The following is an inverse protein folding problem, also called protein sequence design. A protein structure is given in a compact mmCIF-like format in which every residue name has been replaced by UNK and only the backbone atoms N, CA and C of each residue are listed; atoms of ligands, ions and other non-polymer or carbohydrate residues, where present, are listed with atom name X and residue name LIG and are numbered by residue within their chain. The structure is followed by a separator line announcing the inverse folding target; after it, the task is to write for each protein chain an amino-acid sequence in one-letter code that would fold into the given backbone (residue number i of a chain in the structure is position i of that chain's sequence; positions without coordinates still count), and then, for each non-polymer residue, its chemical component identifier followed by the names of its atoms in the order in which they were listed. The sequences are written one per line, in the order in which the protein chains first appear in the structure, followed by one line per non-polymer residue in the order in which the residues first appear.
data_IF_477477043749
#
_entry.id   IF_477477043749
#
_cell.length_a   1.000
_cell.length_b   1.000
_cell.length_c   1.000
_cell.angle_alpha   90.00
_cell.angle_beta   90.00
_cell.angle_gamma   90.00
#
_symmetry.space_group_name_H-M   'P 1'
#
loop_
_entity.id
_entity.type
_entity.pdbx_description
1 polymer ?
#
# COMPACT_ATOMS: atom_id res chain seq x y z
N UNK A 1 -10.62 -8.86 1.69
CA UNK A 1 -10.04 -7.90 2.50
C UNK A 1 -9.32 -8.45 4.18
N UNK A 2 -10.24 -10.19 4.69
CA UNK A 2 -9.70 -10.64 6.03
C UNK A 2 -8.48 -11.47 4.90
N UNK A 3 -8.24 -12.11 4.00
CA UNK A 3 -7.22 -12.58 3.59
C UNK A 3 -5.39 -11.94 3.00
N UNK A 4 -6.10 -11.01 2.34
CA UNK A 4 -5.06 -9.89 2.59
C UNK A 4 -4.29 -9.74 3.58
N UNK A 5 -5.05 -9.28 5.00
CA UNK A 5 -4.11 -9.05 6.02
C UNK A 5 -3.40 -9.92 6.83
N UNK A 6 -4.42 -11.32 6.41
CA UNK A 6 -3.24 -12.63 6.57
C UNK A 6 -1.74 -12.70 6.00
N UNK A 7 -2.09 -12.85 4.48
CA UNK A 7 -0.66 -12.85 3.31
C UNK A 7 0.20 -11.82 3.79
N UNK A 8 -0.44 -10.55 4.34
CA UNK A 8 0.77 -9.77 4.74
C UNK A 8 1.43 -9.60 6.17
N UNK A 9 0.71 -10.57 6.67
CA UNK A 9 1.17 -11.13 8.47
C UNK A 9 2.29 -12.30 8.06
N UNK A 10 2.13 -13.14 7.12
CA UNK A 10 3.17 -14.03 6.49
C UNK A 10 4.21 -13.56 6.23
N UNK A 11 4.60 -12.55 5.86
CA UNK A 11 6.05 -11.81 5.01
C UNK A 11 6.99 -11.82 5.87
N UNK A 12 8.07 -11.77 5.63
CA UNK A 12 9.14 -10.93 6.15
C UNK A 12 8.68 -9.25 6.30
N UNK A 13 9.47 -8.67 7.60
CA UNK A 13 9.63 -7.66 7.85
C UNK A 13 10.36 -6.70 6.44
N UNK A 14 11.16 -7.07 5.94
CA UNK A 14 12.39 -6.75 4.68
C UNK A 14 11.28 -6.98 3.76
N UNK A 15 10.50 -7.84 3.40
CA UNK A 15 9.60 -7.91 2.59
C UNK A 15 8.53 -7.01 2.44
N UNK A 16 7.79 -6.60 3.42
CA UNK A 16 6.47 -5.55 3.97
C UNK A 16 7.26 -4.11 3.69
N UNK A 17 8.56 -3.94 4.23
CA UNK A 17 9.08 -2.87 3.59
C UNK A 17 9.27 -2.38 2.18
N UNK A 18 10.10 -3.48 1.60
CA UNK A 18 10.03 -3.15 -0.22
C UNK A 18 8.40 -3.13 -0.23
N UNK A 19 7.30 -3.84 -0.04
CA UNK A 19 6.20 -3.75 -0.72
C UNK A 19 5.81 -2.46 -0.20
N UNK A 20 6.46 -1.70 0.73
CA UNK A 20 5.46 -0.55 1.23
C UNK A 20 6.15 0.64 0.04
N UNK A 21 8.25 0.57 0.03
CA UNK A 21 7.95 1.55 -0.73
C UNK A 21 7.84 1.66 -2.32
N UNK A 22 7.45 0.57 -2.95
CA UNK A 22 7.14 -0.19 -4.09
C UNK A 22 5.36 0.50 -4.37
N UNK A 23 4.76 0.20 -3.16
CA UNK A 23 3.34 1.29 -3.22
C UNK A 23 2.71 2.53 -3.23
N UNK A 24 3.96 2.95 -2.83
CA UNK A 24 4.37 4.86 -2.17
C UNK A 24 4.87 5.34 -4.09
N UNK A 25 5.77 4.38 -4.63
CA UNK A 25 6.13 4.91 -5.90
C UNK A 25 5.05 4.68 -7.13
N UNK A 26 4.16 3.33 -6.76
CA UNK A 26 3.06 3.32 -7.83
C UNK A 26 1.59 4.44 -7.11
N UNK A 27 1.65 5.08 -6.31
CA UNK A 27 0.80 5.32 -5.35
C UNK A 27 0.82 7.32 -6.63
N UNK A 28 2.10 7.68 -6.46
CA UNK A 28 2.39 8.75 -7.16
C UNK A 28 2.18 8.66 -8.17
N UNK A 29 2.72 7.89 -9.50
CA UNK A 29 2.61 8.20 -10.16
C UNK A 29 0.67 7.58 -10.96
N UNK A 30 0.14 7.13 -10.20
CA UNK A 30 -1.63 6.59 -10.09
C UNK A 30 -1.94 8.20 -10.05
N UNK A 31 -1.16 8.93 -9.27
CA UNK A 31 -2.10 10.45 -8.65
C UNK A 31 -1.42 11.55 -9.92
N UNK A 32 -0.55 11.19 -10.41
CA UNK A 32 -0.41 12.49 -11.41
C UNK A 32 -0.82 11.90 -13.09
N UNK A 33 -0.93 10.97 -13.45
CA UNK A 33 -2.03 9.78 -14.00
C UNK A 33 -3.04 10.24 -13.60
N UNK A 34 -4.04 10.42 -12.60
CA UNK A 34 -5.65 11.30 -12.62
C UNK A 34 -5.90 12.76 -12.43
N UNK A 35 -4.67 13.05 -12.43
CA UNK A 35 -4.36 14.99 -12.47
C UNK A 35 -4.80 15.45 -13.59
N UNK A 36 -3.91 14.25 -14.82
CA UNK A 36 -4.05 14.67 -16.01
C UNK A 36 -5.31 14.05 -17.03
N UNK A 37 -6.70 14.25 -16.18
CA UNK A 37 -7.74 13.70 -16.89
C UNK A 37 -8.51 12.11 -16.55
N UNK A 38 -7.68 11.51 -15.43
CA UNK A 38 -8.25 10.06 -15.13
C UNK A 38 -9.86 10.09 -14.83
N UNK A 39 -10.31 9.08 -15.31
CA UNK A 39 -11.74 8.64 -14.85
C UNK A 39 -11.94 7.68 -13.59
N UNK A 40 -12.90 7.73 -13.06
CA UNK A 40 -13.37 6.85 -11.20
C UNK A 40 -12.84 5.49 -10.97
N UNK A 41 -12.29 4.73 -12.10
CA UNK A 41 -11.76 3.29 -11.98
C UNK A 41 -10.48 3.71 -11.23
N UNK A 42 -9.45 4.58 -11.50
CA UNK A 42 -8.34 4.99 -11.31
C UNK A 42 -8.04 5.96 -9.62
N UNK A 43 -9.49 6.49 -9.12
CA UNK A 43 -9.97 6.81 -8.12
C UNK A 43 -10.07 5.86 -6.91
N UNK A 44 -10.84 4.57 -7.65
CA UNK A 44 -10.77 3.36 -6.68
C UNK A 44 -9.75 3.06 -6.39
N UNK A 45 -8.65 2.87 -7.46
CA UNK A 45 -7.26 2.21 -7.38
C UNK A 45 -6.83 2.58 -6.27
N UNK A 46 -6.48 3.67 -6.41
CA UNK A 46 -5.87 4.93 -5.50
C UNK A 46 -6.53 4.53 -3.99
N UNK A 47 -7.41 4.46 -3.48
CA UNK A 47 -8.45 4.44 -2.28
C UNK A 47 -7.27 2.89 -1.87
N UNK A 48 -7.78 1.61 -3.10
CA UNK A 48 -6.96 0.34 -2.34
C UNK A 48 -5.97 0.35 -2.01
N UNK A 49 -5.00 1.19 -2.75
CA UNK A 49 -3.32 1.05 -2.76
C UNK A 49 -3.36 1.32 -1.56
N UNK A 50 -3.98 2.87 -1.10
CA UNK A 50 -3.91 3.60 0.07
C UNK A 50 -3.91 2.75 1.69
N UNK A 51 -4.72 2.17 1.68
CA UNK A 51 -5.59 1.39 2.52
C UNK A 51 -4.78 -0.31 2.57
N UNK A 52 -4.21 -0.72 1.32
CA UNK A 52 -2.70 -1.84 1.72
C UNK A 52 -1.82 -0.81 2.26
N UNK A 53 -1.17 0.25 2.06
CA UNK A 53 -0.18 1.31 2.55
C UNK A 53 -0.51 0.65 4.18
N UNK A 54 -1.76 1.51 4.89
CA UNK A 54 -2.55 1.40 5.98
C UNK A 54 -2.08 0.36 6.25
N UNK A 55 -2.29 -0.52 6.12
CA UNK A 55 -2.05 -2.10 6.71
C UNK A 55 -0.51 -2.32 7.04
N UNK A 56 -0.14 -2.33 5.89
CA UNK A 56 1.42 -2.66 6.21
C UNK A 56 2.28 -1.63 7.26
N UNK A 57 1.79 -0.32 7.16
CA UNK A 57 2.69 0.19 8.30
C UNK A 57 2.11 -0.19 9.78
N UNK A 58 0.91 -0.10 10.03
CA UNK A 58 0.31 -1.07 11.06
C UNK A 58 1.56 -2.07 11.12
N UNK A 59 0.58 -3.27 10.83
CA UNK A 59 1.71 -4.73 11.05
C UNK A 59 3.27 -4.43 11.09
N UNK A 60 3.77 -3.20 10.83
CA UNK A 60 5.44 -3.02 11.06
C UNK A 60 5.96 -2.37 11.85
N UNK A 61 4.66 -1.12 12.50
CA UNK A 61 4.36 -1.07 13.87
C UNK A 61 4.10 -2.24 14.95
N UNK A 62 3.54 -2.52 14.84
CA UNK A 62 2.86 -4.17 15.63
C UNK A 62 4.31 -5.19 15.95
N UNK A 63 5.07 -4.77 15.03
CA UNK A 63 6.66 -5.70 14.91
C UNK A 63 7.66 -4.83 15.69
N UNK A 64 6.80 -3.21 16.24
CA UNK A 64 8.41 -2.64 16.62
C UNK A 64 8.94 -1.64 15.86
N UNK A 65 8.67 -2.34 14.43
CA UNK A 65 9.53 -1.06 13.77
C UNK A 65 9.27 0.41 13.55
N UNK A 66 9.79 0.96 14.10
CA UNK A 66 9.67 2.75 13.94
C UNK A 66 10.24 2.88 12.15
N UNK A 67 9.09 3.28 11.45
CA UNK A 67 9.39 3.86 10.08
C UNK A 67 9.42 5.35 10.34
#
# INVERSE_FOLDING_TARGET
MVREVRELREKSTEELISELDRLRAELILLRSRTVAGGGLEKTAQIRNMRRRIARILTILRERGIKL
#
